data_IF_202030999485
#
_entry.id   IF_202030999485
#
_cell.length_a   1.000
_cell.length_b   1.000
_cell.length_c   1.000
_cell.angle_alpha   90.00
_cell.angle_beta   90.00
_cell.angle_gamma   90.00
#
_symmetry.space_group_name_H-M   'P 1'
#
loop_
_entity.id
_entity.type
_entity.pdbx_description
1 polymer ?
#
# COMPACT_ATOMS: atom_id res chain seq x y z
N UNK A 1 1.00 12.69 -2.41
CA UNK A 1 0.23 11.12 -2.88
C UNK A 1 -0.90 10.63 -1.72
N UNK A 2 -1.59 10.62 -2.06
CA UNK A 2 -2.96 10.15 -0.76
C UNK A 2 -3.01 8.19 -1.27
N UNK A 3 -3.32 8.10 -0.82
CA UNK A 3 -3.85 6.46 -1.47
C UNK A 3 -4.76 6.23 -1.80
N UNK A 4 -6.07 6.98 -1.61
CA UNK A 4 -7.12 7.12 -2.17
C UNK A 4 -7.18 7.30 -3.57
N UNK A 5 -6.11 8.62 -4.19
CA UNK A 5 -5.49 9.23 -5.71
C UNK A 5 -5.61 7.56 -6.07
N UNK A 6 -5.04 6.73 -5.93
CA UNK A 6 -4.44 5.45 -6.31
C UNK A 6 -5.61 4.62 -6.80
N UNK A 7 -6.98 5.15 -6.52
CA UNK A 7 -8.28 4.26 -7.06
C UNK A 7 -8.81 4.79 -8.18
N UNK A 8 -9.10 4.16 -9.04
CA UNK A 8 -9.83 5.06 -9.92
C UNK A 8 -11.26 5.54 -9.48
N UNK A 9 -11.69 6.57 -10.11
CA UNK A 9 -12.74 7.56 -9.22
C UNK A 9 -13.99 6.62 -9.48
N UNK A 10 -14.19 5.77 -10.42
CA UNK A 10 -15.73 5.04 -10.20
C UNK A 10 -15.43 3.27 -8.95
N UNK A 11 -14.08 3.49 -8.36
CA UNK A 11 -13.74 2.36 -7.27
C UNK A 11 -14.22 3.14 -6.00
N UNK A 12 -13.58 4.22 -6.34
CA UNK A 12 -14.21 5.54 -4.64
C UNK A 12 -15.26 5.98 -4.60
N UNK A 13 -16.15 6.23 -5.76
CA UNK A 13 -17.32 6.51 -5.73
C UNK A 13 -18.12 4.92 -5.07
N UNK A 14 -17.91 4.02 -5.48
CA UNK A 14 -18.52 2.93 -4.72
C UNK A 14 -18.20 2.70 -3.35
N UNK A 15 -16.92 2.53 -3.27
CA UNK A 15 -16.79 2.80 -1.30
C UNK A 15 -17.73 4.05 -0.83
N UNK A 16 -17.61 4.77 -1.31
CA UNK A 16 -18.48 6.58 -0.56
C UNK A 16 -19.87 5.47 -0.42
N UNK A 17 -20.41 5.28 -1.55
CA UNK A 17 -21.80 4.90 -1.57
C UNK A 17 -22.24 3.61 -1.03
N UNK A 18 -21.25 3.19 -0.78
CA UNK A 18 -21.15 1.26 -0.05
C UNK A 18 -22.31 1.84 1.47
N UNK A 19 -23.77 1.38 1.40
CA UNK A 19 -24.27 1.20 2.27
C UNK A 19 -23.32 0.97 3.73
N UNK A 20 -23.32 1.49 5.21
CA UNK A 20 -22.84 1.39 6.18
C UNK A 20 -22.91 -0.72 6.27
N UNK A 21 -22.25 -1.26 6.30
CA UNK A 21 -22.67 -2.65 6.56
C UNK A 21 -23.11 -3.02 8.32
N UNK A 22 -24.69 -2.90 8.17
CA UNK A 22 -24.93 -3.29 9.63
C UNK A 22 -24.35 -4.26 9.94
N UNK A 23 -23.29 -4.89 10.90
CA UNK A 23 -22.84 -5.77 11.12
C UNK A 23 -23.80 -7.03 12.01
N UNK A 24 -24.40 -7.55 10.72
CA UNK A 24 -25.36 -8.28 11.61
C UNK A 24 -25.08 -10.20 11.28
N UNK A 25 -23.98 -10.16 10.58
CA UNK A 25 -23.51 -11.49 10.41
C UNK A 25 -21.71 -11.68 10.78
N UNK A 26 -22.13 -12.61 11.06
CA UNK A 26 -20.40 -13.13 12.10
C UNK A 26 -19.14 -13.00 11.36
N UNK A 27 -19.07 -12.57 10.07
CA UNK A 27 -18.26 -12.62 8.82
C UNK A 27 -17.21 -11.09 9.26
N UNK A 28 -15.97 -10.96 8.76
CA UNK A 28 -15.36 -9.92 8.58
C UNK A 28 -16.32 -8.90 7.37
N UNK A 29 -16.52 -7.55 6.88
CA UNK A 29 -16.60 -6.94 6.22
C UNK A 29 -16.07 -7.12 4.92
N UNK A 30 -16.87 -7.11 3.77
CA UNK A 30 -16.44 -7.54 2.83
C UNK A 30 -16.40 -6.21 1.59
N UNK A 31 -15.43 -6.07 1.07
CA UNK A 31 -15.54 -5.31 -0.24
C UNK A 31 -16.05 -6.04 -1.44
N UNK A 32 -16.27 -5.45 -2.07
CA UNK A 32 -17.11 -5.20 -3.45
C UNK A 32 -16.03 -6.15 -4.36
N UNK A 33 -16.47 -6.92 -5.12
CA UNK A 33 -15.59 -7.63 -6.15
C UNK A 33 -14.63 -6.92 -7.22
N UNK A 34 -15.36 -5.89 -7.87
CA UNK A 34 -15.17 -4.76 -8.31
C UNK A 34 -13.63 -3.98 -7.85
N UNK A 35 -13.83 -3.82 -6.45
CA UNK A 35 -12.47 -3.16 -6.03
C UNK A 35 -11.52 -3.87 -5.77
N UNK A 36 -11.76 -5.46 -5.14
CA UNK A 36 -10.89 -6.35 -5.40
C UNK A 36 -9.97 -6.64 -6.80
N UNK A 37 -10.88 -6.34 -7.64
CA UNK A 37 -9.92 -6.37 -9.00
C UNK A 37 -8.74 -5.48 -8.85
N UNK A 38 -8.30 -4.70 -8.41
CA UNK A 38 -7.28 -3.69 -8.25
C UNK A 38 -7.08 -2.97 -9.48
N UNK A 39 -8.23 -2.16 -10.21
CA UNK A 39 -7.92 -1.69 -11.22
C UNK A 39 -7.30 -0.44 -10.81
N UNK A 40 -6.83 -0.11 -11.67
CA UNK A 40 -5.62 0.81 -12.00
C UNK A 40 -5.96 2.34 -12.71
N UNK A 41 -5.00 3.46 -12.33
CA UNK A 41 -5.51 4.80 -13.02
C UNK A 41 -3.91 4.99 -13.84
N UNK A 42 -4.28 4.77 -15.13
CA UNK A 42 -3.26 4.12 -16.25
C UNK A 42 -2.34 5.78 -16.20
N UNK A 43 -2.87 6.92 -16.27
CA UNK A 43 -2.52 8.20 -16.25
C UNK A 43 -1.64 8.03 -14.85
N UNK A 44 -1.63 7.57 -14.11
CA UNK A 44 -0.62 7.74 -12.94
C UNK A 44 0.89 7.11 -12.89
N UNK A 45 0.67 6.01 -14.63
CA UNK A 45 2.36 5.34 -14.93
C UNK A 45 3.44 6.44 -15.36
N UNK A 46 4.62 6.55 -14.80
CA UNK A 46 5.89 7.41 -14.67
C UNK A 46 5.52 8.34 -14.19
N UNK A 47 4.70 8.94 -12.92
CA UNK A 47 4.10 9.90 -12.28
C UNK A 47 5.33 9.97 -10.88
N UNK A 48 6.49 10.86 -10.69
CA UNK A 48 6.98 10.86 -9.17
C UNK A 48 5.98 11.02 -8.16
N UNK A 49 5.77 10.62 -7.35
CA UNK A 49 4.89 10.36 -6.02
C UNK A 49 5.86 10.41 -4.45
N UNK A 50 5.31 10.77 -3.66
CA UNK A 50 5.84 10.82 -2.22
C UNK A 50 4.52 9.84 -1.38
N UNK A 51 4.40 9.32 -0.61
CA UNK A 51 3.19 8.26 -0.29
C UNK A 51 3.63 7.87 0.95
N UNK A 52 2.91 7.84 2.26
CA UNK A 52 3.41 7.27 3.69
C UNK A 52 2.72 6.02 3.58
N UNK A 53 3.09 4.93 4.12
CA UNK A 53 2.69 3.63 4.36
C UNK A 53 3.27 2.79 5.68
N UNK A 54 3.15 1.70 5.52
CA UNK A 54 3.86 0.16 6.65
C UNK A 54 4.54 -0.78 6.18
N UNK A 55 5.43 -1.12 6.70
CA UNK A 55 6.18 -1.59 5.09
C UNK A 55 5.83 -3.49 5.98
N UNK A 56 5.38 -4.14 4.60
CA UNK A 56 5.75 -5.58 5.18
C UNK A 56 6.68 -6.17 3.85
N UNK A 57 7.88 -6.29 4.79
CA UNK A 57 9.30 -7.09 3.79
C UNK A 57 9.01 -8.18 3.45
N UNK A 58 9.37 -8.17 1.68
CA UNK A 58 9.51 -9.27 1.00
C UNK A 58 10.85 -9.87 1.17
N UNK A 59 11.72 -9.06 1.28
CA UNK A 59 13.42 -9.49 1.05
C UNK A 59 14.22 -8.84 2.27
N UNK A 60 14.71 -9.47 3.11
CA UNK A 60 15.25 -9.15 4.14
C UNK A 60 16.68 -9.43 4.31
N UNK A 61 17.80 -8.88 4.19
CA UNK A 61 19.55 -9.86 4.32
C UNK A 61 19.64 -9.71 5.59
N UNK A 62 20.80 -10.72 6.28
CA UNK A 62 20.94 -11.63 7.53
C UNK A 62 21.35 -10.44 8.32
N UNK A 63 21.65 -9.07 8.26
CA UNK A 63 21.51 -7.92 8.72
C UNK A 63 19.90 -7.48 8.66
N UNK A 64 19.40 -8.21 8.92
CA UNK A 64 18.01 -6.93 8.88
C UNK A 64 17.69 -5.73 7.93
N UNK A 65 18.49 -5.64 6.74
CA UNK A 65 18.63 -4.58 5.83
C UNK A 65 17.43 -5.27 4.45
N UNK A 66 16.19 -4.37 4.68
CA UNK A 66 15.15 -4.27 3.98
C UNK A 66 15.15 -3.66 2.20
N UNK A 67 15.43 -4.66 1.04
CA UNK A 67 15.27 -4.08 0.00
C UNK A 67 14.54 -4.29 -0.93
N UNK A 68 13.52 -4.97 -0.48
CA UNK A 68 12.10 -5.74 -1.27
C UNK A 68 10.94 -5.39 0.14
N UNK A 69 9.70 -4.45 -0.32
CA UNK A 69 8.99 -4.60 0.63
C UNK A 69 7.70 -4.29 0.02
N UNK A 70 6.43 -4.67 0.38
CA UNK A 70 5.17 -4.02 0.32
C UNK A 70 4.55 -2.80 0.87
N UNK A 71 4.51 -1.68 0.44
CA UNK A 71 3.73 -0.76 1.11
C UNK A 71 2.36 -0.78 1.62
N UNK A 72 1.73 -0.31 2.41
CA UNK A 72 0.26 -0.44 2.84
C UNK A 72 0.19 0.89 3.53
N UNK A 73 -1.67 0.88 3.40
CA UNK A 73 -2.11 2.21 3.54
C UNK A 73 -2.03 2.04 5.38
N UNK A 74 -2.26 0.59 6.43
CA UNK A 74 -2.31 0.46 7.46
C UNK A 74 -1.10 -0.19 7.68
N UNK A 75 -0.99 -0.38 9.22
CA UNK A 75 -0.65 -1.74 10.11
C UNK A 75 -1.22 -3.06 10.11
N UNK A 76 -0.51 -4.15 9.38
CA UNK A 76 -1.34 -5.07 9.67
C UNK A 76 -2.15 -5.76 8.53
N UNK A 77 -1.83 -4.90 7.64
CA UNK A 77 -3.17 -4.72 6.40
C UNK A 77 -3.23 -6.34 5.63
N UNK A 78 -2.00 -7.01 5.75
CA UNK A 78 -1.66 -8.32 4.87
C UNK A 78 -2.26 -9.76 5.89
N UNK A 79 -2.37 -9.55 7.46
CA UNK A 79 -2.81 -10.56 8.05
C UNK A 79 -4.10 -10.29 8.61
N UNK A 80 -4.93 -8.89 8.53
CA UNK A 80 -6.46 -8.83 8.79
C UNK A 80 -6.97 -9.16 7.83
N UNK A 81 -8.81 -9.40 7.83
CA UNK A 81 -9.32 -9.52 6.36
C UNK A 81 -10.59 -8.63 7.03
N UNK A 82 -10.81 -7.99 5.83
CA UNK A 82 -10.51 -8.20 4.45
C UNK A 82 -8.72 -7.89 4.21
N UNK A 83 -8.05 -8.15 3.07
CA UNK A 83 -6.91 -7.19 3.02
C UNK A 83 -7.25 -6.18 2.06
N UNK A 84 -6.28 -4.92 1.95
CA UNK A 84 -6.29 -4.06 0.78
C UNK A 84 -6.36 -4.73 -0.36
N UNK A 85 -7.47 -4.03 -1.68
CA UNK A 85 -7.38 -4.31 -2.67
C UNK A 85 -5.97 -3.66 -3.42
N UNK A 86 -5.90 -4.91 -4.53
CA UNK A 86 -4.34 -5.26 -5.16
C UNK A 86 -3.76 -3.13 -5.38
N UNK A 87 -4.65 -2.40 -6.02
CA UNK A 87 -4.42 -0.87 -5.89
C UNK A 87 -4.50 -0.22 -5.12
N UNK A 88 -4.38 -0.61 -3.61
CA UNK A 88 -3.86 -0.04 -2.27
C UNK A 88 -2.94 -1.07 -1.54
N UNK A 89 -1.41 -1.17 -2.73
CA UNK A 89 -0.81 -2.33 -1.57
C UNK A 89 -0.03 -1.49 -3.45
N UNK A 90 1.39 -1.30 -2.07
CA UNK A 90 2.53 -1.08 -3.76
C UNK A 90 3.77 -2.17 -3.20
N UNK A 91 4.56 -2.66 -4.52
CA UNK A 91 5.25 -3.04 -4.42
C UNK A 91 6.75 -2.40 -4.60
N UNK A 92 7.86 -2.14 -3.52
CA UNK A 92 8.85 -1.35 -3.73
C UNK A 92 9.60 -2.32 -3.45
N UNK A 93 10.83 -1.28 -4.29
CA UNK A 93 12.18 -1.98 -4.50
C UNK A 93 13.13 -0.68 -4.23
N UNK A 94 14.18 -0.94 -2.93
CA UNK A 94 14.81 0.27 -3.24
C UNK A 94 16.83 -0.53 -2.80
N UNK A 95 17.34 0.33 -3.94
CA UNK A 95 18.35 -0.94 -4.13
C UNK A 95 19.58 -0.03 -2.85
N UNK A 96 19.51 1.18 -2.25
CA UNK A 96 20.60 1.26 -0.82
C UNK A 96 20.18 0.42 -0.15
N UNK A 97 18.99 -0.06 0.41
CA UNK A 97 18.30 -0.67 1.38
C UNK A 97 17.65 0.19 2.46
N UNK A 98 17.45 -0.50 3.61
CA UNK A 98 16.96 0.43 4.74
C UNK A 98 16.87 -0.61 6.10
N UNK A 99 17.38 -0.10 7.36
CA UNK A 99 16.54 -1.05 8.47
C UNK A 99 15.36 -0.08 8.93
N UNK A 100 14.99 -0.41 9.17
CA UNK A 100 13.33 -0.15 10.23
C UNK A 100 13.24 -0.57 11.89
N UNK A 101 13.14 0.61 12.46
CA UNK A 101 13.41 -0.07 14.06
C UNK A 101 12.05 -0.69 14.59
N UNK A 102 10.61 -0.42 13.87
CA UNK A 102 9.73 -1.17 13.86
C UNK A 102 8.54 -1.19 13.13
N UNK A 103 8.05 -2.32 12.18
CA UNK A 103 7.07 -2.70 11.67
C UNK A 103 5.91 -1.60 11.49
N UNK A 104 5.12 -1.06 12.96
CA UNK A 104 4.18 -0.29 13.06
C UNK A 104 4.80 1.24 12.92
N UNK A 105 5.45 1.73 12.95
CA UNK A 105 5.85 2.72 12.34
C UNK A 105 5.89 3.05 10.69
N UNK A 106 5.05 4.46 10.33
CA UNK A 106 5.19 4.04 9.17
C UNK A 106 6.74 4.92 8.29
N UNK A 107 6.57 4.88 7.03
CA UNK A 107 7.48 5.38 6.24
C UNK A 107 7.10 6.46 5.26
N UNK A 108 7.43 7.51 4.72
CA UNK A 108 7.48 8.26 3.33
C UNK A 108 8.59 7.53 2.63
N UNK A 109 8.07 7.09 1.49
CA UNK A 109 8.55 6.82 0.08
C UNK A 109 8.53 8.02 -1.10
N UNK A 110 9.51 8.21 -1.56
CA UNK A 110 9.89 9.33 -2.94
C UNK A 110 10.34 7.80 -3.76
N UNK A 111 9.72 8.38 -5.12
CA UNK A 111 10.33 7.77 -6.48
C UNK A 111 9.17 7.80 -7.78
N UNK A 112 9.38 6.33 -8.40
CA UNK A 112 8.41 6.66 -9.87
C UNK A 112 7.61 5.55 -9.51
N UNK A 113 6.37 5.90 -9.57
CA UNK A 113 5.07 5.15 -9.32
C UNK A 113 5.10 4.52 -10.87
N UNK A 114 4.60 2.89 -11.01
CA UNK A 114 4.51 2.50 -12.41
C UNK A 114 3.52 1.42 -12.27
N UNK A 115 2.52 1.34 -13.01
CA UNK A 115 1.23 0.70 -13.35
C UNK A 115 1.78 -1.22 -13.51
N UNK A 116 2.48 -1.51 -12.37
CA UNK A 116 3.08 -3.12 -13.02
C UNK A 116 2.15 -3.75 -11.82
N UNK A 117 1.66 -5.24 -12.64
CA UNK A 117 1.13 -5.93 -11.21
C UNK A 117 2.31 -6.57 -10.57
N UNK A 118 2.47 -7.49 -9.42
CA UNK A 118 3.03 -7.99 -8.80
C UNK A 118 2.13 -9.15 -7.51
N UNK A 119 2.61 -10.62 -7.88
CA UNK A 119 1.51 -11.33 -6.91
C UNK A 119 2.77 -12.61 -6.30
N UNK A 120 2.55 -12.82 -5.27
CA UNK A 120 2.68 -13.69 -4.30
C UNK A 120 2.35 -14.50 -3.14
N UNK A 121 2.85 -14.99 -2.28
CA UNK A 121 1.97 -15.82 -1.25
C UNK A 121 1.69 -14.77 -0.15
N UNK A 122 2.44 -13.62 -0.26
CA UNK A 122 1.97 -12.24 0.63
C UNK A 122 0.71 -11.29 0.40
N UNK A 123 0.91 -10.96 -1.12
CA UNK A 123 -0.24 -10.43 -1.12
C UNK A 123 -0.06 -10.12 -2.97
N UNK A 124 -1.41 -9.24 -3.81
CA UNK A 124 -1.38 -9.00 -5.30
C UNK A 124 -0.89 -7.53 -4.91
N UNK A 125 -0.60 -6.75 -5.57
CA UNK A 125 -0.02 -5.82 -5.89
C UNK A 125 -0.06 -5.16 -7.32
N UNK A 126 -1.27 -3.75 -7.38
CA UNK A 126 -1.24 -3.13 -9.00
C UNK A 126 0.05 -2.17 -9.36
N UNK A 127 0.29 -1.83 -8.73
CA UNK A 127 1.56 -0.79 -8.62
C UNK A 127 2.54 -0.99 -7.78
N UNK A 128 3.74 -0.41 -8.60
CA UNK A 128 5.16 -0.66 -8.28
C UNK A 128 6.10 0.55 -8.03
N UNK A 129 6.76 0.97 -7.40
CA UNK A 129 8.16 2.10 -6.82
C UNK A 129 9.14 1.52 -7.17
N UNK A 130 10.01 2.27 -7.84
CA UNK A 130 11.63 2.33 -7.48
C UNK A 130 11.81 3.38 -6.97
N UNK A 131 12.11 3.17 -4.94
CA UNK A 131 11.96 4.09 -4.57
C UNK A 131 13.69 5.12 -4.36
N UNK A 132 13.27 6.10 -4.66
CA UNK A 132 14.58 7.20 -4.72
C UNK A 132 15.05 7.64 -2.97
N UNK A 133 13.95 7.70 -2.16
CA UNK A 133 14.08 8.31 -0.84
C UNK A 133 13.33 7.20 0.31
N UNK A 134 13.93 6.64 1.21
CA UNK A 134 12.80 6.51 2.39
C UNK A 134 13.31 7.28 3.66
N UNK A 135 12.27 7.65 4.20
CA UNK A 135 12.70 8.50 5.61
C UNK A 135 10.96 7.91 6.59
N UNK A 136 11.82 8.19 7.34
CA UNK A 136 10.84 7.38 9.35
C UNK A 136 9.64 8.85 8.38
N UNK A 137 8.22 8.54 8.74
CA UNK A 137 7.02 9.00 9.55
C UNK A 137 7.26 10.18 10.75
N UNK A 138 7.99 11.30 10.68
CA UNK A 138 7.50 12.34 11.69
C UNK A 138 6.33 12.90 12.02
N UNK A 139 5.32 12.82 12.86
CA UNK A 139 4.49 13.17 13.07
C UNK A 139 5.25 14.81 13.34
N UNK A 140 4.89 15.58 12.51
CA UNK A 140 5.41 17.00 12.78
C UNK A 140 4.77 16.93 14.40
N UNK A 141 5.67 17.88 15.40
CA UNK A 141 5.10 17.83 16.67
C UNK A 141 4.24 18.71 16.97
N UNK A 142 3.01 18.33 17.38
CA UNK A 142 2.10 18.81 17.91
C UNK A 142 1.92 19.92 18.70
N UNK A 143 1.52 20.96 18.19
CA UNK A 143 2.37 22.47 18.37
C UNK A 143 1.08 22.35 20.20
#
# INVERSE_FOLDING_TARGET
>A
MEWPELMPPEDLEMLETMPQIEHTGDGPPQLPDAIMEGRVRTELDQTPIRIPGFVVPLTASPDQTITEFFLVPYYGACIHVPPPPPNQIIHVTYDDGFQIEALYNPIWIEGVLRTESMSNDVAEASYAVTAESIEPYEEAPSP
#
